data_IF_343136968243
#
_entry.id   IF_343136968243
#
_cell.length_a   1.000
_cell.length_b   1.000
_cell.length_c   1.000
_cell.angle_alpha   90.00
_cell.angle_beta   90.00
_cell.angle_gamma   90.00
#
_symmetry.space_group_name_H-M   'P 1'
#
loop_
_entity.id
_entity.type
_entity.pdbx_description
1 polymer ?
#
# COMPACT_ATOMS: atom_id res chain seq x y z
N UNK A 1 -8.40 6.71 45.59
CA UNK A 1 -9.02 7.82 46.19
C UNK A 1 -8.26 7.99 47.47
N UNK A 2 -7.89 9.74 46.92
CA UNK A 2 -6.77 10.62 47.89
C UNK A 2 -7.89 11.05 48.71
N UNK A 3 -7.03 10.91 49.95
CA UNK A 3 -7.40 11.15 51.16
C UNK A 3 -7.60 13.07 51.44
N UNK A 4 -8.53 13.50 51.84
CA UNK A 4 -8.62 14.55 51.98
C UNK A 4 -7.40 15.60 53.21
N UNK A 5 -6.37 16.39 53.07
CA UNK A 5 -5.81 16.76 54.03
C UNK A 5 -6.37 17.42 54.97
N UNK A 6 -7.68 17.49 55.17
CA UNK A 6 -7.92 18.32 56.81
C UNK A 6 -9.01 17.31 57.27
N UNK A 7 -9.34 16.25 56.81
CA UNK A 7 -10.00 15.00 57.05
C UNK A 7 -8.68 14.47 57.84
N UNK A 8 -7.55 14.11 57.79
CA UNK A 8 -6.44 14.11 58.48
C UNK A 8 -5.90 14.67 59.48
N UNK A 9 -5.66 16.05 59.34
CA UNK A 9 -5.64 17.27 60.38
C UNK A 9 -6.68 16.68 61.24
N UNK A 10 -7.87 16.87 61.45
CA UNK A 10 -9.08 16.60 62.34
C UNK A 10 -9.43 15.06 62.56
N UNK A 11 -8.71 14.53 62.53
CA UNK A 11 -8.56 13.30 63.12
C UNK A 11 -6.87 12.85 63.89
N UNK A 12 -6.24 13.74 63.44
CA UNK A 12 -4.90 14.16 64.07
C UNK A 12 -5.20 14.41 65.61
N UNK A 13 -6.15 15.69 65.68
CA UNK A 13 -6.36 16.18 66.91
C UNK A 13 -7.04 15.58 67.83
N UNK A 14 -7.70 14.54 67.56
CA UNK A 14 -8.41 13.59 68.23
C UNK A 14 -7.79 12.25 68.80
N UNK A 15 -6.48 11.93 67.92
CA UNK A 15 -5.93 11.14 68.32
C UNK A 15 -4.21 11.00 68.45
N UNK A 16 -3.30 10.14 68.92
CA UNK A 16 -2.24 10.32 69.26
C UNK A 16 -1.65 10.01 67.41
N UNK A 17 -1.04 10.97 67.24
CA UNK A 17 -0.33 11.06 65.98
C UNK A 17 -0.08 9.76 65.35
N UNK A 18 1.02 9.40 66.42
CA UNK A 18 1.85 8.08 66.20
C UNK A 18 0.86 6.92 66.00
N UNK A 19 -0.24 6.81 66.19
CA UNK A 19 -1.48 5.32 65.83
C UNK A 19 -1.72 5.77 64.60
N UNK A 20 -1.96 7.23 64.48
CA UNK A 20 -2.78 7.60 63.18
C UNK A 20 -1.52 7.71 62.05
N UNK A 21 -0.78 7.82 61.69
CA UNK A 21 0.43 7.69 60.76
C UNK A 21 0.27 6.37 60.59
N UNK A 22 1.20 5.65 61.43
CA UNK A 22 1.83 4.08 61.61
C UNK A 22 0.40 3.22 60.99
N UNK A 23 -0.83 3.66 61.71
CA UNK A 23 -2.13 2.86 60.66
C UNK A 23 -2.33 3.28 59.11
N UNK A 24 -1.77 4.18 58.65
CA UNK A 24 -2.13 4.88 57.28
C UNK A 24 -1.76 3.30 56.24
N UNK A 25 -2.51 2.78 55.06
CA UNK A 25 -2.07 2.68 54.37
C UNK A 25 -1.06 2.97 53.24
N UNK A 26 0.21 2.76 53.59
CA UNK A 26 1.56 2.65 52.39
C UNK A 26 1.61 1.83 51.23
N UNK A 27 2.06 2.46 50.23
CA UNK A 27 2.39 1.46 49.04
C UNK A 27 4.09 1.45 49.00
N UNK A 28 4.25 0.57 48.83
CA UNK A 28 6.13 0.03 48.89
C UNK A 28 6.94 1.20 48.20
N UNK A 29 7.47 1.72 48.75
CA UNK A 29 8.83 2.72 48.54
C UNK A 29 8.05 3.99 48.77
N UNK A 30 6.98 4.05 49.70
CA UNK A 30 5.95 5.76 49.65
C UNK A 30 6.16 5.05 51.63
N UNK A 31 6.78 6.36 51.87
CA UNK A 31 6.88 6.48 53.63
C UNK A 31 6.21 8.35 53.80
N UNK A 32 5.30 8.27 55.05
CA UNK A 32 4.53 9.16 55.25
C UNK A 32 5.53 9.58 57.08
N UNK A 33 5.37 10.82 57.35
CA UNK A 33 6.39 11.36 58.60
C UNK A 33 5.43 12.45 59.02
N UNK A 34 5.27 12.88 60.34
CA UNK A 34 4.44 14.17 60.80
C UNK A 34 5.73 14.60 62.02
N UNK A 35 5.90 15.49 61.98
CA UNK A 35 6.69 16.01 63.06
C UNK A 35 5.98 17.20 63.61
N UNK A 36 6.47 17.69 64.60
CA UNK A 36 6.30 18.52 65.50
C UNK A 36 6.60 20.18 64.78
N UNK A 37 5.85 20.99 64.55
CA UNK A 37 6.45 22.25 63.85
C UNK A 37 7.89 23.23 64.81
N UNK A 38 7.74 23.28 66.17
CA UNK A 38 8.80 23.82 67.08
C UNK A 38 9.53 22.84 67.02
N UNK A 39 9.69 21.40 67.23
CA UNK A 39 10.77 20.96 67.98
C UNK A 39 11.27 20.21 66.55
N UNK A 40 10.97 20.10 65.54
CA UNK A 40 10.90 19.42 64.53
C UNK A 40 11.20 17.71 64.18
N UNK A 41 10.42 17.16 65.41
CA UNK A 41 11.08 16.11 66.04
C UNK A 41 9.75 15.22 65.38
N UNK A 42 9.89 13.86 64.64
CA UNK A 42 9.02 12.84 64.32
C UNK A 42 8.03 12.61 65.84
N UNK A 43 6.62 12.92 65.27
CA UNK A 43 5.74 12.36 66.50
C UNK A 43 5.21 11.04 66.03
N UNK A 44 4.62 11.02 64.05
CA UNK A 44 4.22 9.86 63.66
C UNK A 44 5.21 9.57 62.24
N UNK A 45 4.95 8.21 62.24
CA UNK A 45 5.76 7.86 61.58
C UNK A 45 5.25 6.64 60.70
N UNK A 46 5.27 5.72 59.25
CA UNK A 46 4.84 4.79 58.97
C UNK A 46 5.29 3.92 59.10
N UNK A 47 7.11 4.01 59.07
CA UNK A 47 8.24 3.45 59.56
C UNK A 47 8.40 4.01 61.06
N UNK A 48 7.73 3.08 61.88
CA UNK A 48 8.46 3.44 63.90
C UNK A 48 9.78 3.48 64.28
N UNK A 49 11.00 3.35 63.23
CA UNK A 49 12.39 3.48 63.31
C UNK A 49 12.87 5.15 63.30
N UNK A 50 12.08 5.49 62.68
CA UNK A 50 11.95 7.00 62.84
C UNK A 50 11.48 8.14 63.52
N UNK A 51 10.04 7.60 64.28
CA UNK A 51 9.59 8.30 65.74
C UNK A 51 11.14 8.67 66.61
N UNK A 52 10.97 9.98 66.79
CA UNK A 52 11.55 10.05 67.90
C UNK A 52 12.93 11.19 67.11
N UNK A 53 13.46 11.03 66.05
CA UNK A 53 14.46 11.49 65.29
C UNK A 53 14.11 12.85 64.34
N UNK A 54 14.59 14.03 64.30
CA UNK A 54 14.66 14.81 63.44
C UNK A 54 14.16 14.68 61.92
N UNK A 55 13.51 15.49 61.54
CA UNK A 55 13.36 15.76 59.92
C UNK A 55 14.54 15.91 58.76
N UNK A 56 15.90 16.35 59.48
CA UNK A 56 16.74 16.47 59.02
C UNK A 56 17.95 15.70 58.78
N UNK A 57 17.72 14.72 59.90
CA UNK A 57 18.45 13.05 60.21
C UNK A 57 17.97 12.01 59.54
N UNK A 58 16.77 12.48 58.37
CA UNK A 58 16.18 11.50 57.38
C UNK A 58 16.02 12.20 56.06
N UNK A 59 16.97 13.14 56.22
CA UNK A 59 17.35 14.25 54.85
C UNK A 59 15.76 14.98 54.24
N UNK A 60 15.45 15.24 55.25
CA UNK A 60 14.04 16.14 55.00
C UNK A 60 14.47 17.92 55.51
N UNK A 61 15.04 18.70 54.57
CA UNK A 61 15.39 20.03 55.00
C UNK A 61 14.47 20.81 55.59
N UNK A 62 14.42 21.18 56.46
CA UNK A 62 13.46 22.08 57.66
C UNK A 62 13.23 23.66 57.23
N UNK A 63 14.17 24.01 56.37
CA UNK A 63 13.99 25.48 56.00
C UNK A 63 13.37 25.69 54.53
N UNK A 64 12.88 24.85 53.59
CA UNK A 64 11.70 24.44 52.67
C UNK A 64 10.91 23.89 52.69
N UNK A 65 10.43 24.06 54.08
CA UNK A 65 9.19 24.05 54.39
C UNK A 65 8.02 25.31 54.36
N UNK A 66 6.99 25.71 53.53
CA UNK A 66 6.20 26.20 53.22
C UNK A 66 4.63 26.22 53.67
N UNK A 67 4.37 27.16 54.82
CA UNK A 67 2.86 27.23 55.41
C UNK A 67 2.07 26.89 54.36
N UNK A 68 2.25 27.82 53.10
CA UNK A 68 1.20 28.34 51.89
C UNK A 68 1.03 27.16 50.82
N UNK A 69 0.99 26.28 51.23
CA UNK A 69 0.78 24.97 50.09
C UNK A 69 1.20 23.77 50.42
N UNK A 70 1.53 22.33 49.36
CA UNK A 70 2.62 21.62 49.31
C UNK A 70 3.68 21.93 48.38
N UNK A 71 4.84 21.67 48.92
CA UNK A 71 5.82 21.82 48.53
C UNK A 71 7.19 20.65 48.32
N UNK A 72 6.97 20.20 46.66
CA UNK A 72 7.85 19.22 46.12
C UNK A 72 9.08 19.53 46.33
N UNK A 73 10.06 18.88 47.27
CA UNK A 73 11.20 18.51 46.37
C UNK A 73 11.99 16.85 46.00
N UNK A 74 12.92 17.17 45.42
CA UNK A 74 13.99 15.93 45.55
C UNK A 74 15.19 15.91 47.09
N UNK A 75 14.98 14.67 47.60
CA UNK A 75 15.41 14.32 48.66
C UNK A 75 16.29 12.85 48.35
N UNK A 76 17.51 12.58 49.04
CA UNK A 76 18.03 11.35 49.08
C UNK A 76 17.98 10.68 50.60
N UNK A 77 17.22 9.87 50.57
CA UNK A 77 16.70 8.83 51.85
C UNK A 77 17.90 7.58 51.62
N UNK A 78 18.14 7.38 52.93
CA UNK A 78 19.01 6.27 52.65
C UNK A 78 19.96 5.70 51.33
N UNK A 79 20.53 6.12 50.60
CA UNK A 79 21.45 6.81 49.32
C UNK A 79 20.16 6.34 47.93
N UNK A 80 19.04 6.32 48.36
CA UNK A 80 17.93 6.56 47.39
C UNK A 80 17.30 8.14 47.08
N UNK A 81 17.48 8.01 45.52
CA UNK A 81 16.01 9.15 45.46
C UNK A 81 15.35 9.31 45.92
N UNK A 82 14.40 10.42 46.13
CA UNK A 82 13.32 10.11 46.46
C UNK A 82 12.27 11.59 46.55
N UNK A 83 11.37 11.59 45.78
CA UNK A 83 10.20 12.92 45.79
C UNK A 83 9.86 12.90 46.78
N UNK A 84 10.03 14.01 47.73
CA UNK A 84 9.35 14.37 48.94
C UNK A 84 8.20 15.66 48.76
N UNK A 85 6.84 15.28 49.31
CA UNK A 85 5.99 16.52 49.46
C UNK A 85 6.08 16.83 50.54
N UNK A 86 5.90 17.96 51.19
CA UNK A 86 5.77 18.69 52.49
C UNK A 86 4.69 19.45 51.99
N UNK A 87 4.05 19.22 53.75
CA UNK A 87 3.01 20.90 54.41
C UNK A 87 3.15 20.44 55.25
N UNK A 88 3.20 22.16 55.45
CA UNK A 88 3.16 22.49 57.63
C UNK A 88 1.67 23.20 57.18
N UNK A 89 1.23 22.57 58.60
CA UNK A 89 -0.13 23.22 59.41
C UNK A 89 0.87 23.73 60.53
N UNK A 90 -0.04 24.15 61.40
CA UNK A 90 0.14 25.58 62.82
C UNK A 90 0.75 24.13 63.55
N UNK A 91 0.17 23.05 64.01
CA UNK A 91 1.08 22.40 64.52
C UNK A 91 2.09 21.17 64.25
N UNK A 92 1.49 20.72 62.56
CA UNK A 92 2.38 19.50 62.01
C UNK A 92 2.92 19.72 61.13
N UNK A 93 4.46 19.05 61.06
CA UNK A 93 4.66 19.30 59.45
C UNK A 93 4.65 17.91 59.00
N UNK A 94 3.76 17.44 58.05
CA UNK A 94 3.46 16.09 57.45
C UNK A 94 4.26 16.19 56.14
N UNK A 95 5.24 15.46 55.88
CA UNK A 95 5.98 15.11 54.52
C UNK A 95 5.72 13.47 54.05
N UNK A 96 5.62 13.24 52.80
CA UNK A 96 5.67 11.91 51.86
C UNK A 96 6.57 11.79 51.27
N UNK A 97 7.17 10.73 51.66
CA UNK A 97 8.45 10.64 50.42
C UNK A 97 8.25 9.30 49.40
N UNK A 98 8.14 9.37 48.44
CA UNK A 98 8.14 8.41 47.29
C UNK A 98 9.37 7.90 46.89
N UNK A 99 9.84 6.57 46.55
CA UNK A 99 11.10 6.66 46.08
C UNK A 99 10.99 6.19 44.48
N UNK A 100 12.21 7.18 43.75
CA UNK A 100 12.15 7.72 42.51
C UNK A 100 12.07 5.84 41.04
N UNK A 101 12.55 5.12 41.53
CA UNK A 101 12.86 3.98 41.24
C UNK A 101 11.49 3.40 41.00
N UNK A 102 10.43 3.43 41.86
CA UNK A 102 8.73 2.92 41.58
C UNK A 102 8.20 3.66 40.48
N UNK A 103 8.96 5.12 40.52
CA UNK A 103 8.36 5.38 39.89
C UNK A 103 8.50 5.30 38.22
N UNK A 104 10.04 5.08 38.00
CA UNK A 104 10.79 4.74 36.86
C UNK A 104 10.21 3.72 36.52
N UNK A 105 10.00 2.52 37.30
CA UNK A 105 9.84 0.91 37.05
C UNK A 105 8.83 1.12 36.09
N UNK A 106 7.41 1.53 36.66
CA UNK A 106 5.97 1.65 36.09
C UNK A 106 6.45 1.96 34.43
N UNK A 107 6.65 3.48 34.51
CA UNK A 107 7.25 3.80 33.49
C UNK A 107 7.94 2.99 32.23
N UNK A 108 9.14 2.78 32.51
CA UNK A 108 9.96 2.03 31.69
C UNK A 108 8.81 0.87 31.11
N UNK A 109 8.24 0.33 31.91
CA UNK A 109 7.25 -1.25 31.14
C UNK A 109 6.68 -0.32 30.41
N UNK A 110 5.52 0.32 30.74
CA UNK A 110 4.73 1.45 29.76
C UNK A 110 5.41 1.49 28.87
N UNK A 111 6.61 2.23 28.63
CA UNK A 111 7.48 2.72 27.49
C UNK A 111 7.62 1.14 26.59
N UNK A 112 8.12 0.01 27.20
CA UNK A 112 8.36 -1.64 26.35
C UNK A 112 7.21 -2.30 25.77
N UNK A 113 5.76 -1.67 26.84
CA UNK A 113 4.80 -2.20 26.35
C UNK A 113 3.89 -1.88 24.87
N UNK A 114 4.42 -0.50 25.24
CA UNK A 114 3.72 0.61 23.55
C UNK A 114 4.90 0.63 22.45
N UNK A 115 6.00 -0.09 22.94
CA UNK A 115 7.12 -0.24 21.79
C UNK A 115 7.25 -1.23 20.79
N UNK A 116 6.55 -2.48 21.86
CA UNK A 116 6.17 -3.91 21.32
C UNK A 116 5.25 -3.80 20.30
N UNK A 117 4.40 -2.80 21.05
CA UNK A 117 2.81 -2.85 20.44
C UNK A 117 3.20 -2.26 18.83
N UNK A 118 3.88 -1.10 18.70
CA UNK A 118 4.19 -0.47 17.86
C UNK A 118 5.17 -1.34 16.52
N UNK A 119 5.76 -2.13 17.32
CA UNK A 119 6.89 -2.93 16.64
C UNK A 119 5.44 -3.91 15.30
N UNK A 120 4.95 -4.63 16.72
CA UNK A 120 3.94 -5.65 15.81
C UNK A 120 2.43 -4.95 14.60
N UNK A 121 2.53 -3.83 15.37
CA UNK A 121 1.30 -2.83 14.38
C UNK A 121 1.98 -2.66 12.90
N UNK A 122 3.61 -2.34 13.15
CA UNK A 122 4.24 -2.26 11.75
C UNK A 122 4.48 -3.34 10.90
N UNK A 123 4.71 -4.53 11.84
CA UNK A 123 5.11 -6.30 10.97
C UNK A 123 3.83 -6.45 10.64
N UNK A 124 2.78 -6.09 11.12
CA UNK A 124 1.41 -6.38 10.36
C UNK A 124 1.06 -5.76 9.02
N UNK A 125 1.26 -4.00 9.55
CA UNK A 125 0.92 -3.51 7.94
C UNK A 125 1.94 -3.99 6.99
N UNK A 126 3.48 -3.93 7.29
CA UNK A 126 4.11 -4.64 6.30
C UNK A 126 3.87 -5.90 5.84
N UNK A 127 3.52 -6.34 6.24
CA UNK A 127 2.88 -8.10 5.96
C UNK A 127 1.15 -8.24 4.95
N UNK A 128 0.86 -7.20 5.69
CA UNK A 128 -0.56 -6.86 4.54
C UNK A 128 -0.06 -6.27 3.28
N UNK A 129 0.63 -4.89 3.55
CA UNK A 129 1.07 -4.11 2.33
C UNK A 129 1.69 -5.37 1.17
N UNK A 130 2.57 -6.34 1.78
CA UNK A 130 3.39 -7.27 0.77
C UNK A 130 2.26 -7.97 0.06
N UNK A 131 1.44 -8.83 1.54
CA UNK A 131 0.46 -9.62 0.51
C UNK A 131 -0.18 -9.02 -0.28
N UNK A 132 -1.42 -8.28 -0.70
CA UNK A 132 -1.65 -7.23 -0.96
C UNK A 132 -1.24 -7.27 -2.70
N UNK A 133 0.25 -6.30 -2.37
CA UNK A 133 1.09 -6.32 -3.77
C UNK A 133 1.35 -7.45 -4.81
N UNK A 134 1.59 -8.48 -3.63
CA UNK A 134 1.83 -9.96 -4.73
C UNK A 134 0.23 -10.15 -5.07
N UNK A 135 -0.71 -10.25 -4.15
CA UNK A 135 -1.97 -10.92 -4.62
C UNK A 135 -2.44 -9.47 -6.15
N UNK A 136 -1.92 -8.82 -5.93
CA UNK A 136 -2.45 -7.89 -7.59
C UNK A 136 -1.64 -7.83 -8.64
N UNK A 137 -0.06 -7.91 -8.36
CA UNK A 137 0.53 -8.48 -9.60
C UNK A 137 0.01 -10.64 -9.91
N UNK A 138 0.13 -10.73 -9.24
CA UNK A 138 -0.53 -11.93 -10.11
C UNK A 138 -2.05 -11.82 -11.07
N UNK A 139 -2.76 -11.27 -9.84
CA UNK A 139 -4.15 -10.60 -11.29
C UNK A 139 -3.91 -10.18 -12.20
N UNK A 140 -2.31 -9.62 -12.12
CA UNK A 140 -2.60 -8.84 -13.54
C UNK A 140 -1.57 -9.56 -14.42
N UNK A 141 -1.17 -10.47 -13.86
CA UNK A 141 0.11 -11.56 -14.38
C UNK A 141 -1.57 -12.37 -15.39
N UNK A 142 -2.20 -13.07 -14.59
CA UNK A 142 -3.52 -13.65 -14.69
C UNK A 142 -4.24 -12.80 -16.49
N UNK A 143 -4.42 -11.57 -15.91
CA UNK A 143 -5.02 -10.90 -17.03
C UNK A 143 -4.57 -11.12 -18.18
N UNK A 144 -3.11 -10.43 -17.91
CA UNK A 144 -1.92 -10.64 -19.25
C UNK A 144 -1.91 -11.36 -19.99
N UNK A 145 -2.14 -13.01 -19.43
CA UNK A 145 -2.02 -14.24 -20.15
C UNK A 145 -3.21 -14.09 -21.14
N UNK A 146 -4.27 -14.25 -19.96
CA UNK A 146 -5.89 -14.85 -20.60
C UNK A 146 -6.00 -13.94 -22.00
N UNK A 147 -5.08 -12.52 -22.03
CA UNK A 147 -5.63 -11.38 -22.48
C UNK A 147 -4.82 -11.54 -24.11
N UNK A 148 -3.45 -12.45 -23.74
CA UNK A 148 -2.62 -12.14 -24.86
C UNK A 148 -2.24 -13.56 -25.40
N UNK A 149 -2.12 -12.92 -26.87
CA UNK A 149 -1.18 -14.69 -27.63
C UNK A 149 0.27 -14.41 -27.32
N UNK A 150 0.56 -15.54 -26.95
CA UNK A 150 1.56 -16.17 -26.08
C UNK A 150 2.89 -15.91 -27.42
N UNK A 151 2.47 -16.37 -29.14
CA UNK A 151 3.40 -15.92 -30.14
C UNK A 151 3.82 -14.78 -30.67
N UNK A 152 2.94 -13.91 -30.56
CA UNK A 152 2.99 -12.47 -31.11
C UNK A 152 2.61 -10.98 -29.77
N UNK A 153 2.36 -11.48 -28.84
CA UNK A 153 2.81 -10.60 -27.68
C UNK A 153 1.29 -9.11 -28.11
N UNK A 154 0.48 -9.88 -29.29
CA UNK A 154 -0.87 -9.06 -29.49
C UNK A 154 -1.99 -9.13 -28.53
N UNK A 155 -3.11 -8.90 -28.43
CA UNK A 155 -4.10 -9.26 -27.60
C UNK A 155 -4.68 -10.15 -28.74
N UNK A 156 -4.73 -11.31 -27.96
CA UNK A 156 -5.86 -12.64 -28.45
C UNK A 156 -7.20 -12.24 -28.88
N UNK A 157 -8.22 -13.35 -29.26
CA UNK A 157 -9.09 -13.33 -29.98
C UNK A 157 -10.54 -13.08 -28.03
N UNK A 158 -9.97 -13.63 -26.84
CA UNK A 158 -10.59 -13.35 -25.64
C UNK A 158 -11.17 -11.46 -25.92
N UNK A 159 -9.78 -11.00 -25.72
CA UNK A 159 -9.69 -9.50 -25.54
C UNK A 159 -10.17 -9.03 -26.49
N UNK A 160 -10.03 -9.14 -28.21
CA UNK A 160 -10.99 -9.00 -28.80
C UNK A 160 -12.57 -8.86 -28.92
N UNK A 161 -12.97 -10.09 -28.46
CA UNK A 161 -14.50 -10.35 -27.73
C UNK A 161 -14.69 -9.41 -26.85
N UNK A 162 -14.17 -9.17 -26.09
CA UNK A 162 -14.13 -8.35 -24.80
C UNK A 162 -14.49 -6.57 -25.46
N UNK A 163 -13.70 -6.24 -26.00
CA UNK A 163 -13.27 -4.63 -26.50
C UNK A 163 -13.87 -4.81 -27.34
N UNK A 164 -14.75 -5.24 -28.14
CA UNK A 164 -15.26 -5.58 -29.73
C UNK A 164 -16.77 -4.88 -28.66
N UNK A 165 -17.29 -5.21 -28.01
CA UNK A 165 -18.26 -5.46 -27.02
C UNK A 165 -18.66 -4.06 -26.27
N UNK A 166 -18.04 -3.38 -26.37
CA UNK A 166 -17.88 -1.95 -25.63
C UNK A 166 -17.71 -1.06 -26.55
N UNK A 167 -17.49 -0.99 -27.66
CA UNK A 167 -17.27 -0.13 -28.93
C UNK A 167 -19.15 0.50 -28.98
N UNK A 168 -19.32 1.73 -29.61
CA UNK A 168 -20.47 2.16 -29.49
C UNK A 168 -20.32 2.42 -31.25
N UNK A 169 -21.52 2.27 -32.00
CA UNK A 169 -21.55 2.36 -33.17
C UNK A 169 -21.59 4.08 -33.65
N UNK A 170 -22.44 4.90 -33.13
CA UNK A 170 -22.26 6.19 -32.42
C UNK A 170 -20.92 7.32 -32.60
N UNK A 171 -19.82 6.10 -31.92
CA UNK A 171 -18.71 6.89 -31.65
C UNK A 171 -17.83 6.53 -33.16
N UNK A 172 -17.00 7.72 -33.25
CA UNK A 172 -15.48 7.27 -34.17
C UNK A 172 -15.08 6.21 -34.29
N UNK A 173 -14.89 5.06 -34.76
CA UNK A 173 -13.44 4.38 -34.79
C UNK A 173 -13.22 3.54 -36.42
N UNK A 174 -12.25 2.77 -36.21
CA UNK A 174 -11.71 2.20 -37.75
C UNK A 174 -11.68 1.12 -37.24
N UNK A 175 -11.89 0.02 -38.09
CA UNK A 175 -12.03 -1.69 -38.04
C UNK A 175 -11.17 -1.96 -39.17
N UNK A 176 -10.26 -2.42 -38.88
CA UNK A 176 -9.37 -3.61 -39.53
C UNK A 176 -9.17 -4.50 -39.67
N UNK A 177 -9.67 -5.35 -40.62
CA UNK A 177 -8.68 -7.23 -40.65
C UNK A 177 -7.84 -7.52 -42.03
N UNK A 178 -6.97 -8.24 -41.02
CA UNK A 178 -5.87 -8.34 -41.80
C UNK A 178 -5.31 -9.69 -41.66
N UNK A 179 -5.22 -10.57 -43.30
CA UNK A 179 -4.56 -11.88 -43.01
C UNK A 179 -3.31 -12.14 -43.70
N UNK A 180 -2.84 -12.75 -43.66
CA UNK A 180 -0.85 -12.82 -43.86
C UNK A 180 -1.25 -14.23 -44.85
N UNK A 181 -1.05 -13.44 -45.80
CA UNK A 181 -0.64 -14.33 -46.91
C UNK A 181 0.64 -15.54 -47.41
N UNK A 182 0.00 -16.61 -47.79
CA UNK A 182 1.13 -17.62 -47.97
C UNK A 182 1.55 -18.41 -46.77
N UNK A 183 1.19 -18.28 -45.62
CA UNK A 183 1.60 -18.65 -44.22
C UNK A 183 1.72 -20.82 -44.48
N UNK A 184 0.94 -20.87 -45.00
CA UNK A 184 0.69 -22.19 -45.20
C UNK A 184 1.98 -22.81 -46.32
N UNK A 185 2.28 -22.55 -46.99
CA UNK A 185 3.44 -22.59 -48.41
C UNK A 185 4.44 -22.32 -47.62
N UNK A 186 4.62 -21.23 -46.59
CA UNK A 186 5.98 -20.88 -45.90
C UNK A 186 6.28 -22.16 -44.87
N UNK A 187 5.03 -22.75 -44.33
CA UNK A 187 5.51 -23.80 -43.10
C UNK A 187 5.68 -25.00 -43.83
N UNK A 188 5.01 -25.23 -44.96
CA UNK A 188 5.37 -26.58 -45.56
C UNK A 188 6.57 -26.63 -46.69
N UNK A 189 7.31 -25.27 -46.82
CA UNK A 189 8.42 -25.58 -47.28
C UNK A 189 9.49 -25.28 -46.13
N UNK A 190 9.65 -24.68 -45.24
CA UNK A 190 10.92 -24.34 -44.13
C UNK A 190 10.00 -24.30 -42.94
N UNK A 191 9.26 -25.59 -42.80
CA UNK A 191 8.51 -25.48 -41.26
C UNK A 191 8.13 -24.58 -40.30
N UNK A 192 7.57 -25.04 -39.80
CA UNK A 192 6.27 -24.06 -38.52
C UNK A 192 7.37 -22.83 -38.27
N UNK A 193 9.00 -23.11 -37.95
CA UNK A 193 9.65 -22.04 -37.23
C UNK A 193 9.58 -20.88 -38.23
N UNK A 194 9.65 -21.34 -39.28
CA UNK A 194 9.51 -19.97 -40.51
C UNK A 194 8.32 -19.48 -40.80
N UNK A 195 7.36 -20.04 -40.50
CA UNK A 195 5.72 -19.61 -40.77
C UNK A 195 5.60 -18.53 -38.80
N UNK A 196 6.20 -19.13 -37.66
CA UNK A 196 6.22 -18.56 -36.71
C UNK A 196 7.12 -17.04 -36.77
N UNK A 197 7.84 -16.71 -37.71
CA UNK A 197 8.42 -15.75 -38.10
C UNK A 197 7.90 -14.96 -38.49
N UNK A 198 7.28 -15.05 -39.29
CA UNK A 198 6.40 -14.55 -40.17
C UNK A 198 5.31 -13.66 -40.01
N UNK A 199 4.47 -14.96 -38.60
CA UNK A 199 3.50 -14.27 -38.15
C UNK A 199 4.34 -13.19 -36.66
N UNK A 200 4.91 -13.22 -36.20
CA UNK A 200 5.74 -12.37 -34.92
C UNK A 200 6.07 -11.24 -35.69
N UNK A 201 6.55 -11.09 -37.22
CA UNK A 201 7.07 -9.82 -37.94
C UNK A 201 5.93 -9.38 -38.54
N UNK A 202 4.55 -9.89 -38.66
CA UNK A 202 3.51 -9.51 -39.16
C UNK A 202 2.63 -8.80 -37.87
N UNK A 203 2.80 -9.11 -37.05
CA UNK A 203 2.46 -8.80 -35.60
C UNK A 203 3.09 -7.47 -34.86
N UNK A 204 4.35 -7.42 -35.50
CA UNK A 204 5.49 -6.39 -35.01
C UNK A 204 4.74 -4.86 -36.29
N UNK A 205 4.63 -5.43 -37.13
CA UNK A 205 4.80 -4.56 -37.86
C UNK A 205 3.21 -3.61 -37.51
N UNK A 206 2.15 -4.54 -37.41
CA UNK A 206 0.99 -3.68 -37.13
C UNK A 206 0.51 -3.29 -35.77
N UNK A 207 2.19 -3.83 -34.70
CA UNK A 207 2.13 -2.65 -33.53
C UNK A 207 2.93 -1.60 -33.38
N UNK A 208 4.17 -1.52 -34.39
CA UNK A 208 4.46 -0.53 -34.67
C UNK A 208 3.93 0.50 -35.54
N UNK A 209 2.51 0.06 -36.17
CA UNK A 209 1.98 1.12 -37.21
C UNK A 209 0.74 1.60 -35.82
N UNK A 210 0.23 1.08 -35.41
CA UNK A 210 -1.25 1.10 -34.89
C UNK A 210 -1.43 1.45 -33.35
N UNK A 211 -0.14 0.37 -32.59
CA UNK A 211 -0.88 0.73 -31.10
C UNK A 211 -0.61 2.19 -30.42
N UNK A 212 -0.11 2.89 -31.05
CA UNK A 212 -0.21 4.19 -30.68
C UNK A 212 -1.69 5.12 -30.30
N UNK A 213 -2.48 4.69 -31.58
CA UNK A 213 -3.48 4.73 -31.92
C UNK A 213 -4.85 3.77 -31.47
N UNK A 214 -4.78 2.64 -31.45
CA UNK A 214 -5.57 1.90 -30.78
C UNK A 214 -4.81 0.29 -30.18
N UNK A 215 -5.68 -1.04 -30.43
CA UNK A 215 -4.99 -2.29 -30.22
C UNK A 215 -5.47 -3.33 -31.55
N UNK A 216 -4.25 -3.84 -31.26
CA UNK A 216 -3.60 -4.95 -31.99
C UNK A 216 -4.24 -6.35 -31.90
N UNK A 217 -5.22 -7.27 -32.07
CA UNK A 217 -5.25 -8.78 -32.07
C UNK A 217 -5.16 -9.41 -33.08
N UNK A 218 -4.50 -10.97 -32.37
CA UNK A 218 -4.58 -11.60 -32.90
C UNK A 218 -5.84 -12.52 -32.85
N UNK A 219 -6.61 -12.84 -33.96
CA UNK A 219 -7.63 -13.60 -34.20
C UNK A 219 -7.86 -15.01 -34.17
N UNK A 220 -6.88 -15.77 -35.18
CA UNK A 220 -6.43 -17.08 -35.63
C UNK A 220 -5.38 -17.40 -35.63
N UNK A 221 -4.69 -18.42 -36.38
CA UNK A 221 -3.30 -18.17 -37.20
C UNK A 221 -2.90 -17.47 -38.24
N UNK A 222 -3.39 -17.03 -38.94
CA UNK A 222 -2.82 -15.86 -39.44
C UNK A 222 -3.53 -14.78 -39.92
N UNK A 223 -4.76 -14.83 -38.77
CA UNK A 223 -5.74 -13.40 -38.91
C UNK A 223 -5.65 -12.78 -37.70
N UNK A 224 -5.72 -11.21 -38.24
CA UNK A 224 -5.51 -10.26 -36.92
C UNK A 224 -6.67 -9.53 -37.39
N UNK A 225 -7.01 -8.46 -36.46
CA UNK A 225 -7.85 -7.29 -36.15
C UNK A 225 -7.50 -6.34 -35.78
N UNK A 226 -7.22 -4.98 -36.09
CA UNK A 226 -6.83 -3.44 -35.42
C UNK A 226 -8.00 -2.81 -35.33
N UNK A 227 -8.41 -2.31 -33.85
CA UNK A 227 -9.29 -0.88 -33.83
C UNK A 227 -8.42 -0.18 -33.05
N UNK A 228 -8.59 1.01 -33.96
CA UNK A 228 -8.33 2.37 -34.01
C UNK A 228 -9.84 3.49 -33.38
N UNK A 229 -9.07 3.78 -32.18
CA UNK A 229 -10.06 4.54 -31.41
C UNK A 229 -9.68 6.09 -31.51
N UNK A 230 -8.12 6.48 -31.44
CA UNK A 230 -7.15 7.68 -31.50
C UNK A 230 -6.85 8.41 -32.84
N UNK A 231 -6.64 9.93 -32.92
CA UNK A 231 -6.21 10.12 -33.89
C UNK A 231 -6.41 9.83 -35.33
N UNK A 232 -7.88 9.48 -35.52
CA UNK A 232 -8.52 8.60 -36.82
C UNK A 232 -8.16 9.42 -37.88
N UNK A 233 -7.89 10.95 -37.78
CA UNK A 233 -7.43 11.85 -38.47
C UNK A 233 -6.09 11.06 -39.20
N UNK A 234 -5.13 10.65 -38.67
CA UNK A 234 -4.08 10.40 -38.93
C UNK A 234 -3.61 8.74 -39.53
N UNK A 235 -4.89 8.56 -40.09
CA UNK A 235 -5.12 6.68 -40.43
C UNK A 235 -5.02 6.70 -41.40
N UNK A 236 -4.49 7.62 -42.86
CA UNK A 236 -3.63 7.53 -44.18
C UNK A 236 -2.20 7.59 -43.61
N UNK A 237 -2.00 7.93 -42.84
CA UNK A 237 0.08 8.03 -42.80
C UNK A 237 0.35 6.39 -41.56
N UNK A 238 -0.68 6.29 -40.81
CA UNK A 238 -0.62 4.79 -39.84
C UNK A 238 -0.88 4.04 -41.02
N UNK A 239 -1.92 3.69 -42.21
CA UNK A 239 -1.58 2.50 -43.36
C UNK A 239 0.05 2.60 -44.10
N UNK A 240 -0.20 3.93 -44.84
CA UNK A 240 1.54 4.22 -45.29
C UNK A 240 2.53 3.46 -44.45
N UNK A 241 2.61 4.04 -43.32
CA UNK A 241 3.60 3.01 -41.97
C UNK A 241 3.20 1.90 -42.28
N UNK A 242 2.02 1.44 -41.82
CA UNK A 242 2.37 -0.07 -42.05
C UNK A 242 2.74 -0.89 -43.45
N UNK A 243 2.27 -0.47 -44.59
CA UNK A 243 2.97 -0.87 -45.73
C UNK A 243 4.31 -0.84 -46.02
N UNK A 244 4.95 0.34 -45.71
CA UNK A 244 6.13 0.32 -45.42
C UNK A 244 6.87 -0.47 -44.51
N UNK A 245 6.17 -0.90 -43.51
CA UNK A 245 6.94 -1.73 -42.36
C UNK A 245 6.47 -3.27 -42.72
N UNK A 246 5.16 -3.54 -43.65
CA UNK A 246 5.78 -4.80 -44.61
C UNK A 246 6.05 -5.07 -45.60
N UNK A 247 6.38 -4.22 -46.59
CA UNK A 247 7.59 -3.99 -48.01
C UNK A 247 8.49 -3.87 -47.89
N UNK A 248 9.25 -3.52 -46.45
CA UNK A 248 10.70 -3.36 -46.15
C UNK A 248 11.12 -4.46 -45.32
N UNK A 249 10.09 -5.60 -44.40
CA UNK A 249 10.31 -6.54 -43.78
C UNK A 249 11.17 -7.73 -44.64
N UNK A 250 12.31 -8.16 -44.03
CA UNK A 250 13.31 -9.07 -44.54
C UNK A 250 13.91 -10.10 -42.80
N UNK A 251 13.49 -11.51 -43.46
CA UNK A 251 13.61 -12.37 -42.75
C UNK A 251 14.26 -13.16 -42.71
N UNK A 252 14.78 -14.07 -41.88
CA UNK A 252 15.91 -15.41 -41.95
C UNK A 252 15.50 -16.76 -43.02
N UNK A 253 14.35 -17.24 -42.43
CA UNK A 253 13.45 -18.21 -43.54
C UNK A 253 12.83 -17.24 -44.75
N UNK A 254 12.27 -16.23 -44.57
CA UNK A 254 11.72 -15.73 -45.82
C UNK A 254 12.26 -14.33 -46.23
N UNK A 255 11.90 -13.94 -47.47
CA UNK A 255 12.64 -12.77 -47.69
C UNK A 255 11.58 -11.58 -47.99
N UNK A 256 10.37 -11.80 -47.83
CA UNK A 256 9.41 -10.85 -48.06
C UNK A 256 8.26 -11.56 -47.60
N UNK A 257 7.41 -10.85 -46.44
CA UNK A 257 5.71 -10.97 -46.41
C UNK A 257 4.47 -10.22 -47.04
N UNK A 258 3.70 -10.41 -47.09
CA UNK A 258 2.45 -10.18 -48.06
C UNK A 258 1.43 -10.33 -46.61
N UNK A 259 0.51 -9.32 -46.76
CA UNK A 259 -0.70 -9.50 -46.04
C UNK A 259 -1.99 -8.87 -47.20
N UNK A 260 -3.22 -9.16 -46.99
CA UNK A 260 -4.48 -8.40 -47.17
C UNK A 260 -5.29 -8.16 -45.83
N UNK A 261 -5.80 -6.87 -46.71
CA UNK A 261 -6.49 -6.49 -45.56
C UNK A 261 -7.56 -5.40 -46.08
N UNK A 262 -8.74 -5.13 -45.37
CA UNK A 262 -9.62 -4.36 -45.74
C UNK A 262 -10.17 -3.75 -44.27
N UNK A 263 -10.51 -2.47 -44.17
CA UNK A 263 -10.92 -1.39 -43.31
C UNK A 263 -12.17 -0.82 -43.39
N UNK A 264 -12.98 -0.21 -42.30
CA UNK A 264 -14.26 0.03 -42.13
C UNK A 264 -14.08 1.05 -41.60
N UNK A 265 -14.58 2.48 -41.80
CA UNK A 265 -14.87 4.06 -40.82
C UNK A 265 -16.26 3.20 -40.14
N UNK A 266 -16.13 2.97 -38.50
CA UNK A 266 -17.93 3.23 -37.83
C UNK A 266 -18.89 4.82 -38.45
N UNK A 267 -18.20 5.38 -39.41
CA UNK A 267 -19.10 6.39 -39.78
C UNK A 267 -19.06 6.59 -40.95
N UNK A 268 -18.75 5.50 -41.80
CA UNK A 268 -18.69 5.44 -43.63
C UNK A 268 -20.30 4.99 -44.09
N UNK A 269 -21.00 4.50 -43.03
CA UNK A 269 -22.25 3.88 -43.46
C UNK A 269 -23.61 4.12 -42.59
N UNK A 270 -24.76 3.42 -42.65
CA UNK A 270 -25.79 3.20 -41.55
C UNK A 270 -25.44 1.88 -40.96
N UNK A 271 -25.29 1.47 -39.85
CA UNK A 271 -24.66 0.43 -39.46
C UNK A 271 -25.95 -0.32 -38.16
N UNK A 272 -26.60 -1.13 -38.60
CA UNK A 272 -27.11 -1.64 -37.66
C UNK A 272 -26.36 -2.78 -36.29
N UNK A 273 -25.69 -2.66 -36.48
CA UNK A 273 -24.33 -3.86 -35.81
C UNK A 273 -23.26 -3.76 -35.20
N UNK A 274 -22.17 -3.42 -34.84
CA UNK A 274 -20.92 -3.71 -34.59
C UNK A 274 -20.55 -4.76 -36.03
N UNK A 275 -20.58 -6.14 -35.54
CA UNK A 275 -20.79 -7.24 -36.57
C UNK A 275 -20.93 -6.73 -37.70
N UNK A 276 -21.80 -5.80 -38.33
CA UNK A 276 -21.98 -5.56 -40.20
C UNK A 276 -20.38 -4.39 -40.40
N UNK A 277 -20.17 -3.80 -39.70
CA UNK A 277 -18.69 -2.89 -40.08
C UNK A 277 -18.00 -4.09 -39.79
N UNK A 278 -17.76 -5.15 -38.74
CA UNK A 278 -16.50 -6.00 -38.84
C UNK A 278 -16.80 -7.21 -39.83
N UNK A 279 -17.89 -7.25 -40.33
CA UNK A 279 -18.17 -8.34 -41.71
C UNK A 279 -17.33 -7.03 -43.28
N UNK A 280 -18.00 -5.93 -42.79
CA UNK A 280 -17.61 -5.47 -44.38
C UNK A 280 -16.38 -5.17 -44.12
N UNK A 281 -15.15 -5.29 -43.42
CA UNK A 281 -14.14 -4.84 -43.35
C UNK A 281 -13.04 -6.58 -43.86
N UNK A 282 -14.05 -7.18 -42.93
CA UNK A 282 -13.69 -8.79 -43.41
C UNK A 282 -14.35 -8.98 -45.25
N UNK A 283 -14.75 -8.61 -45.93
CA UNK A 283 -15.03 -8.55 -47.26
C UNK A 283 -13.83 -7.62 -47.74
N UNK A 284 -13.96 -6.49 -47.53
CA UNK A 284 -12.95 -5.96 -48.29
C UNK A 284 -11.33 -6.65 -48.08
N UNK A 285 -11.08 -7.36 -47.03
CA UNK A 285 -9.70 -7.80 -46.61
C UNK A 285 -9.72 -8.95 -47.87
N UNK A 286 -11.25 -9.86 -47.65
CA UNK A 286 -10.99 -11.40 -48.91
C UNK A 286 -11.01 -10.88 -50.29
N UNK A 287 -11.63 -9.57 -50.71
CA UNK A 287 -11.27 -8.63 -52.26
C UNK A 287 -9.97 -8.77 -52.29
N UNK A 288 -9.59 -8.35 -51.21
CA UNK A 288 -7.54 -7.90 -51.39
C UNK A 288 -6.51 -9.25 -51.16
N UNK A 289 -7.35 -10.33 -51.01
CA UNK A 289 -6.50 -11.86 -50.66
C UNK A 289 -7.08 -11.98 -52.50
N UNK A 290 -8.20 -12.27 -52.93
CA UNK A 290 -8.10 -12.61 -54.35
C UNK A 290 -7.36 -11.94 -55.28
N UNK A 291 -7.43 -10.41 -55.22
CA UNK A 291 -6.47 -9.76 -56.23
C UNK A 291 -4.77 -10.22 -55.84
N UNK A 292 -4.26 -10.39 -54.95
CA UNK A 292 -3.03 -10.81 -54.30
C UNK A 292 -2.71 -12.35 -55.22
N UNK A 293 -4.29 -13.01 -54.76
CA UNK A 293 -4.02 -14.63 -55.36
C UNK A 293 -3.87 -14.12 -57.16
N UNK A 294 -4.74 -13.83 -57.68
CA UNK A 294 -4.65 -13.82 -59.50
C UNK A 294 -3.46 -12.84 -59.89
N UNK A 295 -2.89 -11.87 -59.19
CA UNK A 295 -1.49 -11.30 -59.51
C UNK A 295 -0.57 -12.25 -59.52
N UNK A 296 -0.89 -12.79 -58.41
CA UNK A 296 0.71 -13.69 -58.04
C UNK A 296 1.11 -14.76 -58.60
N UNK A 297 -0.16 -15.56 -59.50
CA UNK A 297 -0.47 -16.72 -59.80
C UNK A 297 -0.37 -18.44 -59.20
N UNK A 298 -0.38 -17.65 -57.74
CA UNK A 298 0.10 -18.74 -56.80
C UNK A 298 -1.38 -19.42 -56.73
N UNK A 299 -1.40 -20.32 -56.70
CA UNK A 299 -2.41 -21.33 -55.88
C UNK A 299 -2.95 -21.25 -55.08
N UNK A 300 -4.36 -21.17 -54.66
CA UNK A 300 -4.80 -20.90 -53.09
C UNK A 300 -5.27 -22.44 -52.43
N UNK A 301 -4.19 -23.20 -52.64
CA UNK A 301 -4.20 -24.38 -51.60
C UNK A 301 -3.83 -24.47 -50.29
#
# INVERSE_FOLDING_TARGET
MGIEPKRLLDEIEQNNISNVVSGMPVYKGMEIVAADVDTQTIEGATDSSEIGKKLEEIGIPSDRVSSDGVTVIHIKVDGSHCRCMIRQDDKYIVAVTVEDSFYLQGSIIAICIVGAYMVLASCCITYTFTKIEKERLEKEKLIYTSNTDELTRCLNRHAYENDINKLKICDEWVYISIDLNGLKRVNDTYGHVAGDELIRAAADCMKNSFNEYGKVYRIGGDEFAVIITEDINEFENMIHRFKSNITNWHGEFADSMTVSYGWVFSTEGNWDSIYEISKAADERMYESKERFYNESGINRR
#
